data_IF_785603503567
#
_entry.id   IF_785603503567
#
_cell.length_a   1.000
_cell.length_b   1.000
_cell.length_c   1.000
_cell.angle_alpha   90.00
_cell.angle_beta   90.00
_cell.angle_gamma   90.00
#
_symmetry.space_group_name_H-M   'P 1'
#
loop_
_entity.id
_entity.type
_entity.pdbx_description
1 polymer ?
#
# COMPACT_ATOMS: atom_id res chain seq x y z
N UNK A 1 -65.71 31.29 17.74
CA UNK A 1 -65.63 29.48 17.87
C UNK A 1 -64.91 29.03 16.89
N UNK A 2 -63.97 29.74 15.64
CA UNK A 2 -63.78 29.06 14.79
C UNK A 2 -62.12 29.02 15.00
N UNK A 3 -61.11 29.49 15.95
CA UNK A 3 -59.93 29.18 15.50
C UNK A 3 -59.30 27.71 16.53
N UNK A 4 -60.16 27.13 17.56
CA UNK A 4 -59.46 25.92 18.03
C UNK A 4 -60.22 25.11 17.07
N UNK A 5 -60.42 24.81 16.20
CA UNK A 5 -60.89 23.71 14.80
C UNK A 5 -59.72 24.24 14.23
N UNK A 6 -59.18 25.02 13.72
CA UNK A 6 -57.94 25.24 12.77
C UNK A 6 -56.79 25.17 13.31
N UNK A 7 -56.70 25.14 14.42
CA UNK A 7 -55.85 24.56 14.84
C UNK A 7 -55.45 22.86 15.43
N UNK A 8 -56.31 22.23 15.27
CA UNK A 8 -56.55 21.13 15.30
C UNK A 8 -56.18 20.31 14.01
N UNK A 9 -56.95 21.45 12.80
CA UNK A 9 -57.10 20.38 11.75
C UNK A 9 -55.34 20.38 11.20
N UNK A 10 -54.44 21.46 11.51
CA UNK A 10 -53.01 21.37 11.06
C UNK A 10 -52.13 20.88 11.68
N UNK A 11 -52.74 20.23 13.29
CA UNK A 11 -51.81 19.58 13.47
C UNK A 11 -51.92 18.34 13.25
N UNK A 12 -52.97 17.65 13.20
CA UNK A 12 -53.07 16.22 12.34
C UNK A 12 -52.43 16.01 11.10
N UNK A 13 -53.08 17.33 10.12
CA UNK A 13 -52.38 17.08 9.02
C UNK A 13 -50.62 17.13 8.94
N UNK A 14 -49.95 18.12 10.03
CA UNK A 14 -48.46 17.74 10.00
C UNK A 14 -47.89 16.59 10.71
N UNK A 15 -48.65 15.42 11.57
CA UNK A 15 -48.54 14.55 11.54
C UNK A 15 -48.55 13.12 10.97
N UNK A 16 -49.47 13.40 9.98
CA UNK A 16 -49.24 12.59 8.63
C UNK A 16 -48.19 12.91 7.84
N UNK A 17 -47.72 13.58 7.51
CA UNK A 17 -46.43 14.12 6.96
C UNK A 17 -45.31 13.48 7.54
N UNK A 18 -45.39 13.17 8.91
CA UNK A 18 -43.96 12.25 9.28
C UNK A 18 -43.85 10.76 9.44
N UNK A 19 -45.26 10.36 9.11
CA UNK A 19 -45.44 8.71 8.45
C UNK A 19 -44.83 8.57 7.14
N UNK A 20 -43.72 9.27 6.46
CA UNK A 20 -42.98 9.05 5.24
C UNK A 20 -41.97 7.60 6.13
N UNK A 21 -42.84 6.39 6.12
CA UNK A 21 -42.06 4.99 6.18
C UNK A 21 -41.37 5.30 4.85
N UNK A 22 -39.97 5.18 4.49
CA UNK A 22 -39.20 5.39 3.46
C UNK A 22 -38.93 3.52 3.93
N UNK A 23 -39.25 3.02 2.86
CA UNK A 23 -39.73 1.82 2.59
C UNK A 23 -38.16 1.10 1.85
N UNK A 24 -37.13 0.78 3.36
CA UNK A 24 -36.31 -0.04 2.63
C UNK A 24 -36.23 -1.41 1.46
N UNK A 25 -35.86 -0.66 0.12
CA UNK A 25 -35.97 -1.71 -0.45
C UNK A 25 -35.04 -2.92 -0.27
N UNK A 26 -36.04 -4.14 -0.05
CA UNK A 26 -34.69 -5.02 0.39
C UNK A 26 -33.87 -5.21 -0.28
N UNK A 27 -32.34 -5.12 -0.22
CA UNK A 27 -31.63 -5.21 -0.88
C UNK A 27 -31.49 -6.79 -1.29
N UNK A 28 -31.93 -6.96 -2.60
CA UNK A 28 -31.83 -8.99 -2.98
C UNK A 28 -30.43 -9.01 -2.56
N UNK A 29 -30.39 -10.24 -1.87
CA UNK A 29 -28.80 -11.28 -1.44
C UNK A 29 -28.69 -11.18 -3.07
N UNK A 30 -27.32 -10.90 -3.60
CA UNK A 30 -26.18 -11.52 -5.12
C UNK A 30 -26.43 -12.72 -4.82
N UNK A 31 -26.88 -13.43 -5.94
CA UNK A 31 -26.63 -14.66 -5.73
C UNK A 31 -25.15 -14.81 -6.02
N UNK A 32 -23.97 -15.83 -4.83
CA UNK A 32 -23.43 -16.30 -5.15
C UNK A 32 -22.65 -16.07 -6.72
N UNK A 33 -21.95 -14.98 -6.92
CA UNK A 33 -21.01 -14.98 -8.15
C UNK A 33 -20.53 -16.88 -8.33
N UNK A 34 -19.84 -16.52 -10.19
CA UNK A 34 -19.22 -17.42 -10.18
C UNK A 34 -18.37 -17.30 -9.91
N UNK A 35 -17.29 -18.65 -10.32
CA UNK A 35 -15.88 -18.55 -9.55
C UNK A 35 -15.21 -18.18 -10.56
N UNK A 36 -14.59 -17.47 -10.06
CA UNK A 36 -13.57 -16.22 -11.20
C UNK A 36 -11.98 -16.79 -10.83
N UNK A 37 -11.46 -17.30 -11.27
CA UNK A 37 -10.18 -17.57 -11.58
C UNK A 37 -9.23 -16.82 -12.13
N UNK A 38 -8.49 -16.24 -11.60
CA UNK A 38 -7.28 -15.31 -12.42
C UNK A 38 -5.68 -16.18 -11.78
N UNK A 39 -4.57 -16.01 -12.91
CA UNK A 39 -3.29 -16.61 -12.63
C UNK A 39 -2.49 -15.12 -12.83
N UNK A 40 -1.83 -15.16 -11.92
CA UNK A 40 -0.33 -14.20 -11.82
C UNK A 40 1.12 -14.49 -11.90
N UNK A 41 1.28 -14.73 -12.66
CA UNK A 41 3.36 -14.72 -12.64
C UNK A 41 3.88 -13.14 -12.05
N UNK A 42 4.23 -13.74 -11.06
CA UNK A 42 5.42 -12.31 -10.46
C UNK A 42 6.68 -12.67 -10.90
N UNK A 43 7.01 -13.46 -12.35
CA UNK A 43 8.28 -13.70 -12.78
C UNK A 43 9.78 -14.56 -11.89
N UNK A 44 10.58 -14.61 -12.15
CA UNK A 44 11.72 -15.37 -11.63
C UNK A 44 11.70 -14.55 -10.31
N UNK A 45 12.26 -14.71 -9.12
CA UNK A 45 12.72 -14.41 -8.02
C UNK A 45 11.66 -12.86 -7.55
N UNK A 46 10.44 -12.93 -7.88
CA UNK A 46 9.45 -12.06 -7.50
C UNK A 46 9.43 -10.81 -7.99
N UNK A 47 10.24 -10.40 -8.88
CA UNK A 47 10.96 -9.60 -9.37
C UNK A 47 9.67 -8.33 -10.24
N UNK A 48 8.90 -9.07 -10.27
CA UNK A 48 7.53 -8.17 -11.42
C UNK A 48 6.66 -7.62 -9.64
N UNK A 49 6.40 -6.14 -9.78
CA UNK A 49 5.34 -5.68 -9.05
C UNK A 49 4.10 -5.60 -9.99
N UNK A 50 2.55 -6.03 -9.65
CA UNK A 50 1.31 -6.41 -10.08
C UNK A 50 0.39 -5.60 -10.21
N UNK A 51 -0.27 -4.86 -10.22
CA UNK A 51 -1.63 -4.53 -10.27
C UNK A 51 -2.87 -5.06 -11.01
N UNK A 52 -3.73 -5.54 -9.43
CA UNK A 52 -4.58 -5.88 -10.20
C UNK A 52 -5.97 -5.64 -9.82
N UNK A 53 -7.01 -5.28 -10.61
CA UNK A 53 -8.08 -5.33 -10.11
C UNK A 53 -8.96 -6.41 -9.84
N UNK A 54 -9.54 -6.35 -8.53
CA UNK A 54 -10.76 -7.37 -8.76
C UNK A 54 -11.99 -7.36 -8.71
N UNK A 55 -13.00 -6.50 -9.28
CA UNK A 55 -13.67 -6.13 -9.91
C UNK A 55 -13.18 -6.47 -11.72
N UNK A 56 -12.55 -6.22 -12.39
CA UNK A 56 -12.33 -6.55 -13.66
C UNK A 56 -11.60 -8.14 -13.87
N UNK A 57 -11.21 -8.25 -12.70
CA UNK A 57 -10.23 -10.32 -12.83
C UNK A 57 -9.24 -9.74 -13.64
N UNK A 58 -8.06 -8.40 -13.82
CA UNK A 58 -7.41 -8.77 -14.74
C UNK A 58 -6.33 -7.41 -14.20
N UNK A 59 -5.12 -8.26 -14.80
CA UNK A 59 -3.43 -7.13 -14.82
C UNK A 59 -3.95 -6.25 -14.80
N UNK A 60 -4.09 -5.15 -14.20
CA UNK A 60 -3.98 -3.07 -14.77
C UNK A 60 -2.85 -2.58 -15.25
N UNK A 61 -2.02 -3.33 -14.44
CA UNK A 61 -0.34 -2.87 -14.95
C UNK A 61 0.89 -3.73 -13.87
N UNK A 62 1.81 -3.63 -14.64
CA UNK A 62 2.76 -4.56 -14.17
C UNK A 62 4.62 -3.81 -14.40
N UNK A 63 5.49 -4.08 -13.49
CA UNK A 63 6.53 -3.39 -14.10
C UNK A 63 7.41 -4.01 -13.29
N UNK A 64 8.58 -4.27 -13.30
CA UNK A 64 10.19 -4.42 -12.70
C UNK A 64 10.37 -3.54 -11.26
N UNK A 65 10.47 -4.23 -10.11
CA UNK A 65 10.93 -3.18 -8.88
C UNK A 65 11.92 -3.01 -9.11
N UNK A 66 12.71 -2.87 -9.89
CA UNK A 66 14.34 -1.93 -9.46
C UNK A 66 14.19 -0.89 -10.42
N UNK A 67 12.77 -0.41 -11.02
CA UNK A 67 12.78 0.45 -11.90
C UNK A 67 12.37 1.84 -11.13
N UNK A 68 12.21 1.81 -10.06
CA UNK A 68 12.02 3.17 -8.97
C UNK A 68 12.69 2.83 -7.25
N UNK A 69 12.80 3.79 -6.95
CA UNK A 69 13.41 3.82 -5.57
C UNK A 69 12.91 4.13 -4.34
N UNK A 70 12.31 5.55 -4.38
CA UNK A 70 11.31 5.95 -3.73
C UNK A 70 10.37 6.62 -4.01
N UNK A 71 8.97 6.96 -3.54
CA UNK A 71 7.69 7.64 -3.58
C UNK A 71 7.55 8.19 -2.91
N UNK A 72 6.62 9.35 -3.78
CA UNK A 72 5.91 10.78 -2.89
C UNK A 72 4.63 10.67 -3.44
N UNK A 73 4.01 10.95 -1.60
CA UNK A 73 2.51 10.68 -1.85
C UNK A 73 2.35 12.26 -2.74
N UNK A 74 0.91 11.21 -3.51
CA UNK A 74 0.36 12.31 -4.63
C UNK A 74 -0.75 13.12 -3.99
N UNK A 75 -1.17 12.55 -2.82
CA UNK A 75 -2.43 13.64 -2.34
C UNK A 75 -1.75 15.16 -2.36
N UNK A 76 -3.05 15.71 -3.01
CA UNK A 76 -2.77 17.35 -1.98
C UNK A 76 -2.52 17.36 -0.75
N UNK A 77 -1.29 17.95 -0.51
CA UNK A 77 -0.82 18.66 0.91
C UNK A 77 -0.35 17.14 1.27
N UNK A 78 -0.54 16.14 1.23
CA UNK A 78 0.56 14.89 1.41
C UNK A 78 1.80 15.71 1.55
N UNK A 79 2.61 15.24 2.12
CA UNK A 79 3.85 14.94 2.47
C UNK A 79 4.73 13.77 2.46
N UNK A 80 4.08 12.03 2.88
CA UNK A 80 5.10 11.23 3.71
C UNK A 80 5.72 11.11 2.19
N UNK A 81 7.11 10.26 2.15
CA UNK A 81 8.09 9.90 1.29
C UNK A 81 8.11 7.77 1.87
N UNK A 82 7.91 7.58 0.81
CA UNK A 82 7.87 5.67 1.25
C UNK A 82 9.56 5.15 0.50
N UNK A 83 9.82 4.46 0.87
CA UNK A 83 11.17 3.48 0.31
C UNK A 83 10.69 2.59 -0.66
N UNK A 84 11.03 1.98 -1.77
CA UNK A 84 11.12 0.78 -2.61
C UNK A 84 11.57 -0.34 -1.56
N UNK A 85 10.16 -0.88 -0.68
CA UNK A 85 10.49 -1.64 0.12
C UNK A 85 10.25 -3.41 -0.36
N UNK A 86 10.26 -3.42 -1.99
CA UNK A 86 10.65 -4.66 -2.63
C UNK A 86 12.59 -4.70 -2.90
N UNK A 87 13.01 -4.19 -2.79
CA UNK A 87 14.28 -3.74 -2.71
C UNK A 87 15.22 -4.00 -1.46
N UNK A 88 14.07 -3.88 -0.56
CA UNK A 88 14.54 -4.00 1.24
C UNK A 88 15.92 -2.45 1.13
N UNK A 89 15.21 -1.61 0.52
CA UNK A 89 15.43 -0.07 0.32
C UNK A 89 15.35 0.26 2.48
N UNK A 90 16.54 0.98 2.67
CA UNK A 90 17.02 2.03 3.75
C UNK A 90 16.95 3.19 3.99
N UNK A 91 16.56 4.07 4.71
CA UNK A 91 17.09 5.28 4.99
C UNK A 91 17.70 5.65 6.38
N UNK A 92 18.42 6.60 6.48
CA UNK A 92 19.22 7.07 7.65
C UNK A 92 18.87 8.74 7.68
N UNK A 93 18.63 9.33 8.96
CA UNK A 93 18.88 10.83 9.15
C UNK A 93 20.33 10.96 9.34
N UNK A 94 21.03 11.90 8.85
CA UNK A 94 22.78 12.13 9.02
C UNK A 94 22.79 13.11 10.71
N UNK A 95 21.08 13.75 10.50
CA UNK A 95 21.20 14.79 11.40
C UNK A 95 22.11 16.44 10.67
N UNK A 96 22.94 15.83 9.79
CA UNK A 96 23.11 17.21 9.12
C UNK A 96 22.64 18.00 8.42
N UNK A 97 22.25 19.37 7.99
CA UNK A 97 21.64 20.38 7.17
C UNK A 97 22.51 20.71 5.88
N UNK A 98 23.85 20.75 6.50
CA UNK A 98 25.02 21.12 4.91
C UNK A 98 24.94 19.99 4.28
N UNK A 99 24.28 20.19 2.74
CA UNK A 99 24.12 19.03 1.57
C UNK A 99 25.50 18.06 1.62
N UNK A 100 26.55 18.88 1.70
CA UNK A 100 28.05 18.55 1.22
C UNK A 100 28.96 18.15 1.76
N UNK A 101 28.56 18.57 3.08
CA UNK A 101 28.80 17.85 4.54
C UNK A 101 29.15 16.28 4.64
N UNK A 102 28.14 15.68 3.94
CA UNK A 102 27.90 13.92 3.90
C UNK A 102 29.00 13.64 3.20
N UNK A 103 29.65 13.10 3.38
CA UNK A 103 30.86 12.23 1.99
C UNK A 103 30.83 11.13 2.76
N UNK A 104 30.67 10.08 3.24
CA UNK A 104 30.95 9.17 4.03
C UNK A 104 29.73 8.17 4.53
N UNK A 105 29.48 7.48 4.53
CA UNK A 105 28.86 6.11 5.34
C UNK A 105 29.65 5.36 6.80
N UNK A 106 29.23 5.60 7.73
CA UNK A 106 30.24 5.20 8.30
C UNK A 106 30.47 3.44 8.67
N UNK A 107 28.93 3.12 8.52
CA UNK A 107 28.53 1.36 8.87
C UNK A 107 28.01 1.25 10.05
N UNK A 108 27.51 2.83 11.08
CA UNK A 108 27.18 2.47 12.26
C UNK A 108 25.91 2.99 11.89
N UNK A 109 25.47 3.54 11.15
CA UNK A 109 23.68 4.09 10.85
C UNK A 109 22.68 3.01 11.32
N UNK A 110 22.09 3.84 11.89
CA UNK A 110 20.42 3.39 12.27
C UNK A 110 19.74 3.10 11.22
N UNK A 111 19.49 2.60 10.26
CA UNK A 111 19.18 2.57 8.82
C UNK A 111 17.25 2.22 9.71
N UNK A 112 16.57 3.08 8.79
CA UNK A 112 15.00 2.83 9.58
C UNK A 112 14.42 2.02 7.81
N UNK A 113 13.72 1.50 8.22
CA UNK A 113 12.46 1.22 7.24
C UNK A 113 10.72 1.51 7.33
N UNK A 114 9.86 1.40 5.82
CA UNK A 114 8.92 1.91 6.35
C UNK A 114 8.21 0.63 7.52
N UNK A 115 7.02 1.38 8.01
CA UNK A 115 6.22 -0.07 8.53
C UNK A 115 5.35 -0.94 7.07
N UNK A 116 5.39 -2.07 7.06
CA UNK A 116 4.53 -3.06 6.31
C UNK A 116 3.13 -2.83 6.50
N UNK A 117 2.65 -2.34 7.34
CA UNK A 117 1.29 -1.92 7.28
C UNK A 117 0.68 -0.98 6.67
N UNK A 118 1.64 -0.10 5.84
CA UNK A 118 1.39 1.37 5.32
C UNK A 118 1.24 2.06 6.09
N UNK A 119 1.22 2.28 7.55
CA UNK A 119 1.03 3.48 8.36
C UNK A 119 1.99 4.62 7.85
N UNK A 120 1.54 5.85 7.24
CA UNK A 120 2.39 6.78 6.94
C UNK A 120 2.61 7.41 8.22
N UNK A 121 2.19 7.51 9.20
CA UNK A 121 2.67 7.75 10.75
C UNK A 121 4.39 7.06 10.99
N UNK A 122 4.14 5.65 10.24
CA UNK A 122 5.32 5.23 10.42
C UNK A 122 6.68 4.84 9.32
N UNK A 123 6.42 6.13 8.43
CA UNK A 123 7.33 6.10 7.10
C UNK A 123 8.85 5.97 7.79
N UNK A 124 9.49 5.49 6.49
CA UNK A 124 11.43 5.39 7.73
C UNK A 124 11.91 7.00 7.29
N UNK A 125 11.39 7.68 6.29
CA UNK A 125 12.09 9.19 6.65
C UNK A 125 11.20 9.97 7.61
N UNK A 126 10.11 9.58 8.39
CA UNK A 126 9.53 10.21 9.28
C UNK A 126 9.20 11.81 9.17
N UNK A 127 9.50 12.68 9.66
CA UNK A 127 9.40 13.84 9.31
C UNK A 127 10.88 14.60 8.89
N UNK A 128 10.76 14.79 7.29
CA UNK A 128 11.85 14.89 6.80
C UNK A 128 11.77 16.49 6.42
N UNK A 129 10.64 17.49 6.80
CA UNK A 129 10.77 18.65 6.96
C UNK A 129 11.63 19.38 7.54
N UNK A 130 12.30 18.97 8.65
CA UNK A 130 13.46 19.65 9.57
C UNK A 130 14.83 20.13 8.56
N UNK A 131 14.74 19.86 7.33
CA UNK A 131 16.12 20.50 6.47
C UNK A 131 17.30 19.61 6.37
N UNK A 132 17.50 18.35 7.19
CA UNK A 132 18.21 17.87 7.13
C UNK A 132 18.63 16.63 5.77
N UNK A 133 19.44 16.52 5.65
CA UNK A 133 20.22 14.68 5.16
C UNK A 133 20.30 13.77 4.99
N UNK A 134 19.40 13.14 4.25
CA UNK A 134 19.05 11.94 4.57
C UNK A 134 19.68 10.99 3.56
N UNK A 135 20.35 10.03 4.06
CA UNK A 135 21.25 8.88 3.41
C UNK A 135 20.47 7.39 3.22
N UNK A 136 20.40 7.32 1.47
CA UNK A 136 19.53 5.99 0.78
C UNK A 136 20.74 4.31 0.51
N UNK A 137 19.76 3.87 1.41
CA UNK A 137 20.40 2.53 1.00
C UNK A 137 19.27 2.39 -0.20
N UNK A 138 19.39 2.14 -1.55
CA UNK A 138 18.59 1.59 -2.60
C UNK A 138 18.28 0.17 -2.29
N UNK A 139 19.02 -0.51 -1.91
CA UNK A 139 18.72 -1.86 -1.60
C UNK A 139 19.28 -2.96 -2.76
N UNK A 140 19.16 -4.21 -2.74
CA UNK A 140 19.69 -5.05 -3.62
C UNK A 140 18.71 -5.19 -4.36
N UNK A 141 19.18 -5.82 -5.86
CA UNK A 141 18.08 -6.54 -7.33
C UNK A 141 18.81 -8.00 -6.91
N UNK A 142 17.38 -8.77 -6.18
CA UNK A 142 17.40 -10.10 -6.25
C UNK A 142 17.80 -10.60 -7.59
N UNK A 143 17.04 -10.35 -8.92
CA UNK A 143 16.84 -10.97 -9.74
C UNK A 143 18.34 -10.78 -10.59
N UNK A 144 19.06 -9.82 -10.20
CA UNK A 144 20.78 -10.04 -10.58
C UNK A 144 21.64 -10.35 -9.40
N UNK A 145 20.82 -11.27 -9.23
CA UNK A 145 22.25 -11.99 -8.26
C UNK A 145 22.40 -11.51 -6.40
N UNK A 146 21.92 -10.56 -6.02
CA UNK A 146 21.78 -9.78 -4.70
C UNK A 146 22.93 -8.33 -5.01
N UNK A 147 22.62 -7.84 -6.10
CA UNK A 147 23.33 -6.65 -6.49
C UNK A 147 22.90 -5.37 -5.58
N UNK A 148 23.91 -4.61 -5.05
CA UNK A 148 23.98 -3.77 -4.18
C UNK A 148 23.49 -2.91 -5.26
N UNK A 149 22.56 -2.00 -4.61
CA UNK A 149 21.79 -0.74 -6.30
C UNK A 149 22.77 0.82 -5.34
N UNK A 150 23.35 0.83 -4.28
CA UNK A 150 24.49 1.41 -3.85
C UNK A 150 23.76 2.75 -3.13
N UNK A 151 24.02 3.91 -2.71
CA UNK A 151 23.80 4.69 -1.76
C UNK A 151 23.25 6.45 -2.14
N UNK A 152 22.35 7.09 -2.04
CA UNK A 152 22.02 8.33 -2.75
C UNK A 152 22.51 9.06 -1.45
N UNK A 153 22.54 10.43 -0.87
CA UNK A 153 22.19 11.22 -0.50
C UNK A 153 21.05 12.21 -0.89
N UNK A 154 20.05 12.86 0.43
CA UNK A 154 19.24 13.58 -0.85
C UNK A 154 18.52 14.74 0.88
N UNK A 155 18.14 15.59 0.34
CA UNK A 155 17.26 16.78 0.75
C UNK A 155 15.80 16.74 0.04
N UNK A 156 14.76 16.28 0.48
CA UNK A 156 13.61 16.77 0.50
C UNK A 156 13.02 17.92 1.47
N UNK A 157 11.83 18.43 -0.12
CA UNK A 157 11.28 19.54 0.86
C UNK A 157 9.53 19.95 0.20
N UNK A 158 8.62 19.69 0.91
CA UNK A 158 7.47 20.13 0.38
C UNK A 158 6.96 21.57 0.13
N UNK A 159 7.57 22.29 -1.40
CA UNK A 159 7.69 23.63 -1.86
C UNK A 159 6.27 24.14 -1.83
N UNK A 160 5.22 23.74 -1.56
CA UNK A 160 3.35 23.81 -1.66
C UNK A 160 3.09 22.83 -1.31
N UNK A 161 1.31 22.87 -1.43
CA UNK A 161 0.80 21.57 -1.38
C UNK A 161 0.65 20.92 -2.47
N UNK A 162 1.19 21.22 -3.72
CA UNK A 162 0.82 20.22 -4.57
C UNK A 162 2.65 20.15 -5.48
N UNK A 163 3.73 20.51 -4.93
CA UNK A 163 4.84 20.21 -5.12
C UNK A 163 6.25 19.63 -4.00
N UNK A 164 6.59 18.95 -4.69
CA UNK A 164 8.06 18.46 -3.63
C UNK A 164 9.16 19.05 -4.64
N UNK A 165 10.24 19.70 -3.80
CA UNK A 165 11.40 19.45 -4.05
C UNK A 165 12.27 18.48 -3.75
N UNK A 166 13.44 17.81 -4.41
CA UNK A 166 14.41 16.91 -4.31
C UNK A 166 15.79 17.36 -4.87
N UNK A 167 16.69 17.77 -3.70
CA UNK A 167 17.66 17.34 -4.47
C UNK A 167 18.91 16.05 -3.74
N UNK A 168 19.46 15.14 -4.63
CA UNK A 168 20.19 14.13 -4.60
C UNK A 168 21.58 14.29 -5.58
N UNK A 169 22.50 13.31 -4.79
CA UNK A 169 23.17 12.88 -4.87
C UNK A 169 24.39 11.98 -4.80
N UNK A 170 25.54 11.03 -5.15
CA UNK A 170 25.86 10.31 -4.96
C UNK A 170 26.63 10.61 -3.56
N UNK A 171 27.27 9.85 -3.07
CA UNK A 171 27.24 10.33 -1.27
C UNK A 171 28.69 10.86 -1.55
N UNK A 172 29.69 10.77 -2.57
CA UNK A 172 30.93 11.45 -2.37
C UNK A 172 30.50 13.23 -3.28
N UNK A 173 29.35 13.34 -3.63
CA UNK A 173 28.69 14.36 -4.13
C UNK A 173 28.60 14.66 -5.89
N UNK A 174 28.75 13.15 -6.38
CA UNK A 174 28.72 13.41 -7.92
C UNK A 174 27.33 13.22 -8.23
N UNK A 175 26.90 13.60 -9.74
CA UNK A 175 25.46 13.53 -9.65
C UNK A 175 24.73 14.71 -9.03
N UNK A 176 25.14 15.70 -8.54
CA UNK A 176 23.96 16.63 -7.78
C UNK A 176 23.08 16.99 -8.70
N UNK A 177 22.25 16.54 -8.55
CA UNK A 177 20.78 17.38 -9.35
C UNK A 177 19.67 18.01 -8.48
N UNK A 178 18.97 18.69 -8.40
CA UNK A 178 17.97 19.34 -7.66
C UNK A 178 17.00 19.06 -8.96
N UNK A 179 15.53 18.34 -8.16
CA UNK A 179 14.07 18.07 -9.09
C UNK A 179 13.02 18.87 -8.80
N UNK A 180 12.53 19.27 -9.10
CA UNK A 180 10.36 19.89 -9.04
C UNK A 180 9.79 18.00 -9.18
N UNK A 181 9.02 17.76 -8.03
CA UNK A 181 7.65 17.16 -8.82
C UNK A 181 6.43 17.87 -8.06
N UNK A 182 5.95 17.78 -9.42
CA UNK A 182 4.70 18.42 -9.36
C UNK A 182 3.83 16.81 -9.09
N UNK A 183 2.98 17.00 -7.79
CA UNK A 183 1.61 16.08 -7.47
C UNK A 183 0.97 15.74 -8.51
N UNK A 184 0.57 14.24 -8.54
CA UNK A 184 -0.88 13.89 -9.17
C UNK A 184 -1.65 13.08 -8.29
N UNK A 185 -2.86 13.87 -8.27
CA UNK A 185 -3.87 13.27 -7.00
C UNK A 185 -4.60 12.02 -7.55
N UNK A 186 -4.02 11.46 -8.87
CA UNK A 186 -5.02 10.24 -9.45
C UNK A 186 -4.22 8.92 -8.81
N UNK A 187 -3.08 9.35 -8.60
CA UNK A 187 -2.26 7.82 -7.89
C UNK A 187 -2.07 8.20 -5.99
N UNK A 188 -1.64 7.01 -5.54
CA UNK A 188 -1.24 7.32 -4.32
C UNK A 188 0.12 7.65 -3.64
N UNK A 189 1.08 6.81 -4.68
CA UNK A 189 2.34 7.73 -4.47
C UNK A 189 3.38 7.97 -6.09
N UNK A 190 3.79 8.77 -6.03
CA UNK A 190 4.72 9.09 -7.85
C UNK A 190 6.48 8.19 -7.31
N UNK A 191 6.23 7.18 -8.19
CA UNK A 191 7.30 6.60 -7.93
C UNK A 191 8.62 7.38 -8.64
N UNK A 192 9.63 7.46 -7.96
CA UNK A 192 11.14 8.15 -8.60
C UNK A 192 12.14 7.66 -8.59
N UNK A 193 12.84 7.57 -9.64
CA UNK A 193 14.19 6.34 -9.82
C UNK A 193 15.28 7.73 -10.19
N UNK A 194 16.41 7.02 -8.82
CA UNK A 194 17.68 8.00 -9.17
C UNK A 194 18.50 7.62 -10.66
N UNK A 195 18.23 6.49 -11.32
CA UNK A 195 18.52 6.33 -12.25
C UNK A 195 18.26 7.54 -13.39
N UNK A 196 17.41 7.43 -13.27
CA UNK A 196 16.83 8.75 -14.47
C UNK A 196 16.71 10.16 -14.01
N UNK A 197 16.48 10.20 -12.20
CA UNK A 197 16.16 11.89 -12.08
C UNK A 197 14.90 12.09 -12.52
N UNK A 198 13.90 11.01 -12.35
CA UNK A 198 12.80 11.43 -13.05
C UNK A 198 11.21 10.51 -12.28
N UNK A 199 10.41 10.87 -12.16
CA UNK A 199 8.99 10.38 -11.91
C UNK A 199 8.27 9.31 -13.22
N UNK A 200 7.72 7.88 -12.57
CA UNK A 200 8.17 7.21 -13.40
C UNK A 200 6.65 6.81 -13.37
N UNK A 201 5.92 6.20 -14.16
CA UNK A 201 4.34 5.75 -14.30
C UNK A 201 4.15 4.79 -13.76
N UNK A 202 4.79 4.09 -12.72
CA UNK A 202 4.34 2.96 -12.11
C UNK A 202 2.89 2.48 -11.23
N UNK A 203 2.43 3.03 -10.51
CA UNK A 203 1.36 3.12 -10.26
C UNK A 203 0.32 3.36 -10.84
N UNK A 204 -0.65 2.68 -11.34
CA UNK A 204 -2.33 3.09 -12.10
C UNK A 204 -2.80 4.10 -11.37
N UNK A 205 -3.81 4.77 -12.05
CA UNK A 205 -5.35 5.35 -11.13
C UNK A 205 -5.71 4.41 -10.43
N UNK A 206 -5.81 5.11 -8.20
CA UNK A 206 -5.72 4.30 -7.62
C UNK A 206 -7.01 3.86 -7.33
N UNK A 207 -8.14 4.09 -8.62
CA UNK A 207 -9.40 3.72 -8.57
C UNK A 207 -9.73 2.75 -9.37
N UNK A 208 -8.27 2.21 -10.01
CA UNK A 208 -8.27 1.32 -11.13
C UNK A 208 -7.91 -0.35 -10.43
N UNK A 209 -7.23 0.03 -9.31
CA UNK A 209 -6.99 -1.66 -8.69
C UNK A 209 -6.93 -1.79 -7.75
N UNK A 210 -6.99 -2.85 -6.75
CA UNK A 210 -7.11 -3.31 -5.79
C UNK A 210 -5.72 -3.91 -4.80
N UNK A 211 -5.36 -5.06 -5.87
CA UNK A 211 -4.27 -5.73 -5.11
C UNK A 211 -2.92 -5.23 -5.77
N UNK A 212 -1.90 -4.84 -4.82
CA UNK A 212 -0.44 -5.17 -5.76
C UNK A 212 0.20 -6.27 -5.22
N UNK A 213 0.42 -7.39 -6.01
CA UNK A 213 1.21 -8.35 -5.82
C UNK A 213 2.84 -7.83 -6.22
N UNK A 214 3.84 -8.66 -4.93
CA UNK A 214 4.65 -7.73 -5.02
C UNK A 214 5.89 -8.63 -4.20
N UNK A 215 7.21 -8.50 -3.68
CA UNK A 215 8.36 -8.46 -3.33
C UNK A 215 8.37 -7.19 -2.11
N UNK A 216 8.21 -7.24 -0.66
CA UNK A 216 8.55 -6.14 0.03
C UNK A 216 9.33 -6.89 0.88
N UNK A 217 9.43 -5.58 2.31
CA UNK A 217 10.43 -6.13 3.21
C UNK A 217 9.50 -5.70 4.62
N UNK A 218 9.15 -6.75 5.18
CA UNK A 218 9.01 -6.72 6.37
C UNK A 218 9.72 -6.96 7.35
N UNK A 219 9.35 -6.33 8.64
CA UNK A 219 10.01 -5.91 9.51
C UNK A 219 10.22 -6.93 10.91
N UNK A 220 10.91 -7.53 11.01
CA UNK A 220 10.42 -8.74 12.62
C UNK A 220 10.95 -7.54 13.82
N UNK A 221 9.61 -6.94 14.40
CA UNK A 221 10.65 -6.40 15.74
C UNK A 221 10.43 -7.40 16.78
N UNK A 222 10.59 -8.48 16.50
CA UNK A 222 10.90 -9.67 18.23
C UNK A 222 12.44 -9.77 18.24
N UNK A 223 13.49 -9.34 16.82
CA UNK A 223 14.58 -8.99 17.17
C UNK A 223 15.24 -7.75 17.54
N UNK A 224 16.21 -7.39 18.46
CA UNK A 224 16.80 -6.30 18.72
C UNK A 224 18.23 -6.18 17.88
N UNK A 225 18.50 -5.36 17.22
CA UNK A 225 17.65 -4.54 16.54
C UNK A 225 16.83 -5.26 15.57
N UNK A 226 15.34 -4.32 15.47
CA UNK A 226 14.71 -4.78 14.53
C UNK A 226 14.97 -5.42 13.38
N UNK A 227 14.91 -6.54 12.47
CA UNK A 227 15.36 -7.93 11.38
C UNK A 227 14.19 -7.25 10.05
N UNK A 228 14.85 -6.52 8.73
CA UNK A 228 14.38 -6.19 7.69
C UNK A 228 14.67 -7.57 6.91
N UNK A 229 13.36 -8.07 6.63
CA UNK A 229 13.62 -9.48 5.37
C UNK A 229 12.31 -9.37 4.58
N UNK A 230 13.03 -9.64 3.12
CA UNK A 230 12.22 -9.38 2.34
C UNK A 230 11.64 -10.90 1.98
N UNK A 231 10.26 -10.55 1.75
CA UNK A 231 8.98 -11.26 1.32
C UNK A 231 8.52 -10.77 -0.17
N UNK A 232 7.50 -11.98 -0.48
CA UNK A 232 6.69 -11.66 -1.48
C UNK A 232 4.81 -12.06 -0.99
N UNK A 233 4.79 -11.03 -1.52
CA UNK A 233 2.73 -11.49 -0.62
C UNK A 233 2.40 -10.29 -1.74
N UNK A 234 1.08 -10.07 -0.98
CA UNK A 234 -0.03 -9.76 -1.35
C UNK A 234 -0.07 -8.06 -0.77
N UNK A 235 -0.21 -6.89 -1.38
CA UNK A 235 -0.33 -5.53 -0.13
C UNK A 235 -1.68 -5.24 -1.17
N UNK A 236 -2.67 -4.48 -0.04
CA UNK A 236 -3.77 -3.99 -0.72
C UNK A 236 -3.33 -2.27 -1.55
N UNK A 237 -3.99 -1.89 -1.76
CA UNK A 237 -4.57 -0.56 -2.26
C UNK A 237 -4.93 0.14 -1.24
N UNK A 238 -4.44 1.63 -0.92
CA UNK A 238 -4.91 1.98 0.46
C UNK A 238 -5.97 3.23 0.50
N UNK A 239 -6.45 3.53 -1.02
CA UNK A 239 -7.44 4.71 -1.34
C UNK A 239 -8.56 4.00 -0.69
N UNK A 240 -8.85 2.61 -1.33
CA UNK A 240 -10.52 2.11 -1.65
C UNK A 240 -10.42 0.59 -1.25
N UNK A 241 -9.38 0.12 -0.55
CA UNK A 241 -9.37 -1.24 -0.35
C UNK A 241 -9.33 -2.16 1.55
N UNK A 242 -10.21 -2.62 1.75
CA UNK A 242 -9.38 -2.84 2.96
C UNK A 242 -10.01 -4.66 3.23
N UNK A 243 -9.26 -5.37 4.05
CA UNK A 243 -9.61 -6.70 4.22
C UNK A 243 -9.77 -7.62 5.44
N UNK A 244 -10.49 -8.57 5.62
CA UNK A 244 -10.40 -9.35 6.95
C UNK A 244 -10.09 -10.42 6.63
N UNK A 245 -8.97 -10.81 7.72
CA UNK A 245 -8.62 -12.21 7.40
C UNK A 245 -9.68 -13.24 8.48
N UNK A 246 -10.71 -14.40 7.39
CA UNK A 246 -10.93 -15.24 8.57
C UNK A 246 -10.64 -16.75 8.59
N UNK A 247 -10.04 -17.08 9.99
CA UNK A 247 -9.73 -18.70 10.63
C UNK A 247 -11.12 -19.40 11.09
N UNK A 248 -12.43 -18.81 10.55
CA UNK A 248 -12.99 -19.56 11.30
C UNK A 248 -14.75 -19.96 10.98
N UNK A 249 -14.63 -19.68 9.69
CA UNK A 249 -15.71 -20.05 8.73
C UNK A 249 -14.63 -20.78 7.43
N UNK A 250 -14.78 -21.95 6.63
CA UNK A 250 -15.14 -22.46 5.99
C UNK A 250 -15.69 -21.64 4.59
N UNK A 251 -14.63 -21.62 3.49
CA UNK A 251 -15.15 -20.45 2.10
C UNK A 251 -15.97 -21.11 1.76
N UNK A 252 -16.81 -21.93 1.87
CA UNK A 252 -17.92 -22.04 1.03
C UNK A 252 -19.35 -21.52 2.23
N UNK A 253 -18.95 -21.28 3.09
CA UNK A 253 -20.17 -20.88 3.86
C UNK A 253 -20.22 -19.08 4.08
N UNK A 254 -19.29 -18.59 3.54
CA UNK A 254 -18.97 -17.19 3.54
C UNK A 254 -20.09 -16.63 2.84
N UNK A 255 -20.70 -16.17 3.20
CA UNK A 255 -21.92 -14.93 2.53
C UNK A 255 -21.87 -13.55 2.75
N UNK A 256 -22.89 -12.65 2.29
CA UNK A 256 -22.76 -11.28 2.62
C UNK A 256 -22.90 -11.06 4.14
N UNK A 257 -24.44 -11.69 4.35
CA UNK A 257 -24.39 -10.91 6.38
C UNK A 257 -23.12 -11.57 6.72
N UNK A 258 -22.55 -12.42 6.81
CA UNK A 258 -21.71 -13.06 7.50
C UNK A 258 -20.26 -12.00 7.51
N UNK A 259 -20.23 -11.52 6.08
CA UNK A 259 -19.35 -10.50 5.86
C UNK A 259 -19.25 -9.15 6.12
N UNK A 260 -20.21 -8.81 6.63
CA UNK A 260 -20.92 -7.15 7.20
C UNK A 260 -20.56 -7.15 8.54
N UNK A 261 -20.72 -8.30 9.55
CA UNK A 261 -20.19 -8.66 11.22
C UNK A 261 -18.96 -8.06 11.42
N UNK A 262 -17.99 -8.02 10.58
CA UNK A 262 -16.47 -7.79 11.10
C UNK A 262 -15.82 -6.45 10.68
N UNK A 263 -15.33 -6.44 11.76
CA UNK A 263 -14.21 -5.14 11.33
C UNK A 263 -13.20 -5.19 9.96
N UNK A 264 -12.76 -4.31 8.96
CA UNK A 264 -12.26 -5.04 8.30
C UNK A 264 -10.60 -3.69 8.36
N UNK A 265 -9.82 -4.27 8.36
CA UNK A 265 -8.07 -3.82 8.19
C UNK A 265 -7.91 -2.62 7.20
N UNK A 266 -6.86 -2.08 7.45
CA UNK A 266 -6.98 -0.98 5.98
C UNK A 266 -5.47 -1.33 6.25
N UNK A 267 -5.02 -2.22 6.82
CA UNK A 267 -3.02 -2.30 6.90
C UNK A 267 -2.91 -2.83 5.66
N UNK A 268 -1.58 -2.36 4.67
CA UNK A 268 -1.72 -2.80 3.20
C UNK A 268 -0.95 -4.33 3.45
N UNK A 269 -0.50 -4.63 4.61
CA UNK A 269 0.05 -5.90 4.54
C UNK A 269 -0.45 -6.97 4.80
N UNK A 270 -2.04 -6.95 5.65
CA UNK A 270 -2.77 -7.52 6.04
C UNK A 270 -2.97 -8.87 5.26
N UNK A 271 -3.50 -9.15 3.82
CA UNK A 271 -3.39 -10.38 3.44
C UNK A 271 -1.31 -10.92 3.28
N UNK A 272 -0.69 -9.71 3.22
CA UNK A 272 1.10 -9.88 3.04
C UNK A 272 1.31 -11.25 2.82
N UNK A 273 2.17 -11.94 2.83
CA UNK A 273 2.83 -13.09 3.05
C UNK A 273 2.23 -14.62 3.27
N UNK A 274 1.50 -14.08 4.78
CA UNK A 274 0.78 -14.90 5.81
C UNK A 274 -0.10 -15.88 5.18
N UNK A 275 -0.49 -16.20 3.78
CA UNK A 275 -1.04 -17.12 3.66
C UNK A 275 -0.82 -18.19 3.23
N UNK A 276 0.80 -18.28 3.08
CA UNK A 276 1.55 -20.07 2.72
C UNK A 276 2.68 -19.78 3.77
N UNK A 277 3.35 -21.04 4.05
CA UNK A 277 4.72 -21.50 5.11
C UNK A 277 5.54 -21.67 4.31
N UNK A 278 6.87 -21.20 4.81
CA UNK A 278 7.62 -21.92 4.14
C UNK A 278 8.42 -22.93 5.29
N UNK A 279 8.42 -23.99 4.54
CA UNK A 279 9.52 -25.70 5.90
C UNK A 279 10.70 -24.92 4.73
N UNK A 280 11.71 -24.91 6.42
CA UNK A 280 12.67 -24.89 5.76
C UNK A 280 13.78 -26.25 5.85
N UNK A 281 13.16 -26.83 6.52
CA UNK A 281 13.68 -28.73 6.21
C UNK A 281 13.45 -29.47 4.98
N UNK A 282 12.24 -28.99 4.34
CA UNK A 282 11.75 -29.26 2.84
C UNK A 282 12.19 -28.40 2.34
N UNK A 283 12.13 -27.14 2.07
CA UNK A 283 12.43 -25.83 1.20
C UNK A 283 11.34 -26.28 0.53
N UNK A 284 10.08 -26.38 0.84
CA UNK A 284 8.90 -26.34 0.07
C UNK A 284 8.07 -25.13 1.06
N UNK A 285 6.89 -25.02 -0.04
CA UNK A 285 6.12 -23.54 0.88
C UNK A 285 4.78 -24.99 0.93
N UNK A 286 3.55 -24.15 1.67
CA UNK A 286 2.26 -24.98 1.62
C UNK A 286 1.22 -23.94 2.24
N UNK A 287 0.42 -23.80 0.93
CA UNK A 287 -0.83 -22.78 1.72
C UNK A 287 -1.13 -23.37 3.18
N UNK A 288 -1.72 -21.56 3.65
CA UNK A 288 -2.54 -22.26 5.05
C UNK A 288 -3.96 -22.17 4.45
N UNK A 289 -4.62 -23.26 4.37
CA UNK A 289 -6.23 -23.43 4.10
C UNK A 289 -6.88 -22.78 4.93
N UNK A 290 -6.62 -22.69 6.15
CA UNK A 290 -7.24 -22.29 7.27
C UNK A 290 -7.69 -20.56 7.18
N UNK A 291 -7.03 -19.76 6.24
CA UNK A 291 -7.48 -18.80 6.25
C UNK A 291 -7.91 -18.33 5.10
N UNK A 292 -9.20 -17.69 4.90
CA UNK A 292 -9.91 -17.04 3.85
C UNK A 292 -9.54 -15.45 4.07
N UNK A 293 -9.32 -14.51 3.11
CA UNK A 293 -9.24 -13.18 2.78
C UNK A 293 -10.74 -12.51 2.29
N UNK A 294 -11.17 -11.63 3.27
CA UNK A 294 -12.55 -10.98 2.64
C UNK A 294 -12.17 -9.48 2.36
N UNK A 295 -12.54 -9.16 1.25
CA UNK A 295 -12.18 -8.00 0.66
C UNK A 295 -13.22 -7.16 0.30
N UNK A 296 -13.40 -5.68 0.69
CA UNK A 296 -14.23 -4.46 -0.20
C UNK A 296 -13.13 -3.75 -0.62
N UNK A 297 -13.35 -3.63 -1.75
CA UNK A 297 -13.33 -2.40 -3.01
C UNK A 297 -14.34 -1.84 -2.81
N UNK A 298 -14.06 -0.25 -3.31
CA UNK A 298 -15.52 0.58 -2.74
C UNK A 298 -16.85 -0.12 -3.20
N UNK A 299 -17.26 -0.98 -4.68
CA UNK A 299 -18.02 -1.09 -4.92
C UNK A 299 -18.39 -2.62 -5.25
N UNK A 300 -17.26 -3.82 -4.73
CA UNK A 300 -17.38 -5.05 -4.47
C UNK A 300 -16.89 -5.46 -3.38
N UNK A 301 -17.05 -6.87 -3.02
CA UNK A 301 -17.31 -7.49 -1.85
C UNK A 301 -16.89 -8.82 -2.42
N UNK A 302 -15.69 -9.09 -2.57
CA UNK A 302 -14.80 -9.85 -2.79
C UNK A 302 -14.22 -10.98 -1.17
N UNK A 303 -13.92 -12.38 -1.76
CA UNK A 303 -13.77 -13.36 -0.95
C UNK A 303 -12.55 -14.28 -1.58
N UNK A 304 -11.07 -14.68 -1.31
CA UNK A 304 -10.50 -14.78 -1.68
C UNK A 304 -10.11 -16.12 -1.28
N UNK A 305 -9.98 -17.42 -1.85
CA UNK A 305 -9.59 -18.93 -1.25
C UNK A 305 -7.91 -18.65 -2.11
N UNK A 306 -7.12 -18.70 -0.23
CA UNK A 306 -6.16 -19.27 -0.40
C UNK A 306 -5.13 -20.24 -1.44
N UNK A 307 -6.20 -21.13 -1.51
CA UNK A 307 -5.71 -22.30 -2.30
C UNK A 307 -5.69 -21.76 -3.90
N UNK A 308 -6.55 -20.95 -4.07
CA UNK A 308 -6.72 -20.37 -5.56
C UNK A 308 -5.90 -19.34 -5.85
N UNK A 309 -4.72 -19.17 -4.79
CA UNK A 309 -3.45 -17.96 -5.17
C UNK A 309 -2.52 -18.80 -5.17
N UNK A 310 -2.71 -19.44 -6.44
CA UNK A 310 -1.15 -20.10 -7.34
C UNK A 310 -0.45 -19.05 -7.59
N UNK A 311 0.70 -18.85 -7.07
CA UNK A 311 2.09 -17.83 -7.55
C UNK A 311 2.72 -18.81 -7.98
N UNK A 312 2.65 -19.03 -9.74
CA UNK A 312 3.61 -19.94 -10.67
C UNK A 312 4.91 -19.20 -10.54
#
# INVERSE_FOLDING_TARGET
MTSKTTTKVIFITCIVLFISCIKEIPIKPHSQGELNLGSIDMGNDYNNQIFYSLSENEIVKQNLETQWDIAFEGRENGWHVILNSSLSGAVYNSNETEFNSVTNISGNENWKYDSPSGNLDSTAFGDYRNGNVYIIDRGVSVSQGGVSLGYKKVIISCINSLQYEIRSADINGDLDTTIIITKDTNVNFLAFSFNSNSILDIEPNKNQWDLLFTAYTHVFNSFSPPMPYRVSGVLLNRNNTTVKVDTNNNFENIDYETANQYEFSSNIDEIGYDWKNYSFSTSMYSVDINKTFRLISDIYKTWVDPEKIITT
#
